data_IF_274899750681
#
_entry.id   IF_274899750681
#
_cell.length_a   1.000
_cell.length_b   1.000
_cell.length_c   1.000
_cell.angle_alpha   90.00
_cell.angle_beta   90.00
_cell.angle_gamma   90.00
#
_symmetry.space_group_name_H-M   'P 1'
#
loop_
_entity.id
_entity.type
_entity.pdbx_description
1 polymer ?
#
# COMPACT_ATOMS: atom_id res chain seq x y z
N UNK A 1 8.41 8.78 19.55
CA UNK A 1 7.55 8.41 17.84
C UNK A 1 6.23 9.27 18.44
N UNK A 2 5.76 10.08 17.69
CA UNK A 2 4.44 11.06 17.94
C UNK A 2 3.59 10.00 18.21
N UNK A 3 2.36 9.98 18.35
CA UNK A 3 1.14 9.09 17.74
C UNK A 3 0.89 9.20 16.43
N UNK A 4 0.83 10.01 15.92
CA UNK A 4 0.95 10.28 14.37
C UNK A 4 1.74 9.19 13.91
N UNK A 5 3.45 9.38 13.92
CA UNK A 5 4.43 8.27 13.00
C UNK A 5 3.74 6.91 13.34
N UNK A 6 3.58 6.77 14.72
CA UNK A 6 2.96 5.33 14.96
C UNK A 6 2.35 4.99 13.69
N UNK A 7 0.77 5.99 14.06
CA UNK A 7 -0.04 5.38 12.96
C UNK A 7 0.30 5.39 11.28
N UNK A 8 1.35 5.93 10.82
CA UNK A 8 1.47 6.17 9.53
C UNK A 8 2.39 4.69 9.60
N UNK A 9 3.28 4.53 10.56
CA UNK A 9 4.18 3.31 10.37
C UNK A 9 3.35 1.96 10.41
N UNK A 10 2.11 2.02 11.36
CA UNK A 10 1.06 0.86 11.24
C UNK A 10 0.33 0.80 10.23
N UNK A 11 -0.16 1.72 9.55
CA UNK A 11 -0.81 2.02 7.78
C UNK A 11 -0.08 0.86 7.06
N UNK A 12 1.30 1.51 7.08
CA UNK A 12 2.61 1.24 5.79
C UNK A 12 2.86 -0.43 6.25
N UNK A 13 2.96 -0.94 7.52
CA UNK A 13 2.90 -2.05 7.67
C UNK A 13 1.77 -3.05 7.50
N UNK A 14 0.95 -2.43 7.09
CA UNK A 14 -0.62 -3.10 6.53
C UNK A 14 -0.71 -2.94 5.41
N UNK A 15 -0.61 -1.81 4.94
CA UNK A 15 -1.10 -1.76 3.14
C UNK A 15 0.13 -2.16 2.22
N UNK A 16 1.50 -2.13 2.35
CA UNK A 16 2.89 -2.33 1.78
C UNK A 16 2.58 -3.97 1.16
N UNK A 17 2.28 -5.00 2.71
CA UNK A 17 2.49 -5.82 2.32
C UNK A 17 0.78 -6.68 1.40
N UNK A 18 0.08 -5.69 1.93
CA UNK A 18 -1.04 -5.99 1.11
C UNK A 18 -1.25 -5.64 -0.71
N UNK A 19 -0.17 -4.79 -0.49
CA UNK A 19 -0.53 -4.02 -2.03
C UNK A 19 0.47 -5.46 -3.26
N UNK A 20 1.70 -5.75 -2.28
CA UNK A 20 2.37 -6.91 -3.10
C UNK A 20 1.97 -8.28 -2.86
N UNK A 21 0.80 -8.46 -2.10
CA UNK A 21 -0.19 -9.86 -2.54
C UNK A 21 -0.83 -10.02 -3.17
N UNK A 22 -1.56 -8.51 -3.45
CA UNK A 22 -2.70 -8.34 -4.76
C UNK A 22 -2.06 -8.45 -6.14
N UNK A 23 -0.78 -7.62 -6.07
CA UNK A 23 0.11 -7.67 -6.88
C UNK A 23 0.00 -9.34 -7.63
N UNK A 24 0.98 -10.05 -6.89
CA UNK A 24 1.26 -11.67 -7.10
C UNK A 24 0.33 -12.36 -7.31
N UNK A 25 -0.89 -12.15 -6.31
CA UNK A 25 -2.06 -12.49 -6.53
C UNK A 25 -3.37 -12.67 -7.35
N UNK A 26 -2.72 -11.04 -8.04
CA UNK A 26 -3.63 -10.36 -8.86
C UNK A 26 -4.71 -11.43 -10.42
N UNK A 27 -3.85 -12.17 -10.35
CA UNK A 27 -4.07 -13.06 -11.71
C UNK A 27 -5.40 -14.21 -11.37
N UNK A 28 -4.80 -14.92 -9.84
CA UNK A 28 -5.30 -15.94 -9.26
C UNK A 28 -7.23 -15.58 -9.48
N UNK A 29 -7.31 -13.94 -8.30
CA UNK A 29 -8.19 -13.14 -7.68
C UNK A 29 -9.05 -12.45 -9.09
N UNK A 30 -8.28 -12.26 -9.98
CA UNK A 30 -9.24 -11.77 -10.99
C UNK A 30 -9.91 -12.77 -11.55
N UNK A 31 -9.08 -14.05 -11.92
CA UNK A 31 -9.89 -15.18 -12.64
C UNK A 31 -10.73 -16.13 -11.91
N UNK A 32 -10.86 -16.12 -10.41
CA UNK A 32 -11.64 -16.70 -9.73
C UNK A 32 -13.24 -15.66 -9.28
N UNK A 33 -12.96 -14.44 -8.63
CA UNK A 33 -14.02 -13.69 -8.66
C UNK A 33 -14.80 -13.33 -9.98
N UNK A 34 -14.04 -12.94 -11.16
CA UNK A 34 -14.55 -12.30 -12.17
C UNK A 34 -14.92 -13.23 -13.44
N UNK A 35 -13.82 -14.48 -13.57
CA UNK A 35 -14.12 -15.04 -14.95
C UNK A 35 -12.89 -15.13 -15.75
N UNK A 36 -12.59 -15.99 -16.81
CA UNK A 36 -11.50 -15.84 -17.91
C UNK A 36 -12.00 -14.86 -18.34
N UNK A 37 -12.77 -14.38 -19.01
CA UNK A 37 -13.49 -13.10 -19.67
C UNK A 37 -12.83 -11.63 -19.21
N UNK A 38 -11.65 -11.30 -17.97
CA UNK A 38 -11.23 -10.51 -17.76
C UNK A 38 -9.66 -10.73 -17.46
N UNK A 39 -9.11 -11.61 -17.96
CA UNK A 39 -7.85 -11.98 -18.20
C UNK A 39 -6.85 -10.59 -18.92
N UNK A 40 -7.40 -9.91 -20.12
CA UNK A 40 -7.14 -8.49 -20.70
C UNK A 40 -6.80 -7.26 -19.58
N UNK A 41 -7.37 -7.77 -18.28
CA UNK A 41 -7.41 -6.88 -17.28
C UNK A 41 -6.78 -7.12 -15.96
N UNK A 42 -5.58 -7.92 -16.27
CA UNK A 42 -5.01 -8.56 -15.20
C UNK A 42 -3.76 -7.32 -15.11
N UNK A 43 -2.93 -7.10 -15.44
CA UNK A 43 -1.49 -6.56 -16.06
C UNK A 43 -2.16 -5.38 -15.46
N UNK A 44 -3.37 -4.47 -15.50
CA UNK A 44 -3.71 -3.34 -14.99
C UNK A 44 -4.32 -3.05 -13.71
N UNK A 45 -4.81 -4.45 -13.00
CA UNK A 45 -5.34 -4.93 -11.77
C UNK A 45 -3.64 -4.90 -11.14
N UNK A 46 -2.65 -5.59 -11.33
CA UNK A 46 -1.23 -6.04 -10.85
C UNK A 46 -0.64 -4.43 -10.38
N UNK A 47 -0.58 -3.85 -11.54
CA UNK A 47 -0.18 -2.22 -11.57
C UNK A 47 -0.86 -1.48 -10.50
N UNK A 48 -1.89 -1.26 -10.38
CA UNK A 48 -3.20 -0.46 -9.38
C UNK A 48 -2.63 -1.08 -7.92
N UNK A 49 -2.63 -2.69 -7.93
CA UNK A 49 -1.94 -2.57 -6.34
C UNK A 49 -0.90 -2.60 -6.20
N UNK A 50 -0.12 -1.99 -6.60
CA UNK A 50 1.27 -1.54 -5.95
C UNK A 50 0.56 0.01 -5.50
N UNK A 51 -0.18 0.62 -5.76
CA UNK A 51 -0.55 1.99 -4.98
C UNK A 51 -1.57 1.50 -4.08
N UNK A 52 -1.58 0.31 -3.70
CA UNK A 52 -2.66 0.34 -2.48
C UNK A 52 -2.08 0.17 -1.42
N UNK A 53 -0.49 0.51 -1.32
CA UNK A 53 -0.20 0.61 0.12
C UNK A 53 0.06 2.32 0.24
N UNK A 54 0.35 2.71 -0.51
CA UNK A 54 0.46 4.93 -0.43
C UNK A 54 -0.90 4.77 0.04
N UNK A 55 -2.28 4.05 -0.65
CA UNK A 55 -3.33 4.85 -0.87
C UNK A 55 -3.73 4.78 1.00
N UNK A 56 -3.66 3.43 1.66
CA UNK A 56 -3.41 3.06 3.13
C UNK A 56 -2.93 4.34 3.77
N UNK A 57 -1.69 4.27 3.54
CA UNK A 57 -1.15 5.46 4.22
C UNK A 57 -1.43 7.27 4.49
N UNK A 58 -1.94 7.27 2.53
CA UNK A 58 -2.50 8.51 2.58
C UNK A 58 -3.90 8.83 3.06
N UNK A 59 -4.01 7.46 3.40
CA UNK A 59 -5.82 7.61 3.83
C UNK A 59 -6.01 8.07 5.23
N UNK A 60 -4.84 8.44 6.18
CA UNK A 60 -4.66 9.33 7.39
C UNK A 60 -4.27 10.37 7.46
N UNK A 61 -3.66 10.98 6.40
CA UNK A 61 -3.30 12.56 5.77
C UNK A 61 -4.28 13.44 6.31
N UNK A 62 -5.61 13.24 5.96
CA UNK A 62 -6.63 13.76 5.96
C UNK A 62 -7.25 14.16 7.59
N UNK A 63 -6.81 13.36 8.50
CA UNK A 63 -7.47 13.27 9.59
C UNK A 63 -6.12 14.17 10.75
N UNK A 64 -5.05 13.97 10.19
CA UNK A 64 -3.84 14.51 10.28
C UNK A 64 -4.09 15.93 10.29
N UNK A 65 -4.79 16.48 8.97
CA UNK A 65 -4.51 18.07 8.38
C UNK A 65 -5.88 18.60 9.31
N UNK A 66 -6.84 17.61 9.70
CA UNK A 66 -7.83 18.13 10.26
C UNK A 66 -7.87 18.05 12.08
N UNK A 67 -6.98 16.98 12.53
CA UNK A 67 -6.65 17.69 13.90
C UNK A 67 -5.92 18.75 13.72
N UNK A 68 -4.79 19.45 13.10
CA UNK A 68 -3.75 20.61 13.24
C UNK A 68 -5.35 21.52 13.19
N UNK A 69 -6.19 21.85 12.58
CA UNK A 69 -6.92 22.91 12.12
C UNK A 69 -6.21 23.26 10.76
N UNK A 70 -5.65 22.93 10.05
CA UNK A 70 -5.14 23.52 8.91
C UNK A 70 -6.00 22.70 7.75
N UNK A 71 -6.80 23.37 7.24
CA UNK A 71 -8.07 22.90 6.36
C UNK A 71 -7.32 23.64 4.92
N UNK A 72 -6.55 24.55 4.98
CA UNK A 72 -6.17 25.04 3.96
C UNK A 72 -4.74 24.13 3.29
N UNK A 73 -3.84 23.60 4.36
CA UNK A 73 -3.13 22.67 3.43
C UNK A 73 -3.45 21.27 3.19
N UNK A 74 -4.97 20.25 3.40
CA UNK A 74 -5.55 19.61 3.33
C UNK A 74 -6.04 20.11 1.60
N UNK A 75 -6.89 21.28 1.43
CA UNK A 75 -6.82 21.71 0.21
C UNK A 75 -5.91 22.06 -0.68
N UNK A 76 -4.94 22.40 -0.37
CA UNK A 76 -3.76 22.43 -1.46
C UNK A 76 -3.36 20.62 -1.66
N UNK A 77 -3.17 20.04 -1.14
CA UNK A 77 -3.38 18.90 -1.37
C UNK A 77 -4.42 17.97 -1.98
N UNK A 78 -5.47 18.16 -2.11
CA UNK A 78 -5.93 18.06 -2.81
C UNK A 78 -6.19 18.40 -4.25
N UNK A 79 -5.98 19.40 -4.72
CA UNK A 79 -6.07 20.35 -5.83
C UNK A 79 -5.20 19.76 -6.52
N UNK A 80 -3.56 19.24 -5.80
CA UNK A 80 -2.68 18.89 -6.37
C UNK A 80 -2.88 17.63 -6.84
N UNK A 81 -2.97 16.51 -6.11
CA UNK A 81 -3.54 15.03 -6.84
C UNK A 81 -4.47 15.42 -7.76
N UNK A 82 -5.73 16.05 -7.38
CA UNK A 82 -6.33 16.48 -9.01
C UNK A 82 -5.70 16.89 -10.06
N UNK A 83 -4.78 18.14 -10.05
CA UNK A 83 -4.03 18.29 -11.11
C UNK A 83 -3.16 17.31 -11.94
N UNK A 84 -2.44 16.72 -11.21
CA UNK A 84 -1.69 15.64 -11.43
C UNK A 84 -2.11 14.27 -11.99
N UNK A 85 -3.58 14.02 -11.27
CA UNK A 85 -3.96 12.57 -11.88
C UNK A 85 -5.14 12.86 -13.13
N UNK A 86 -5.52 14.67 -13.32
CA UNK A 86 -6.31 14.71 -14.42
C UNK A 86 -4.91 14.70 -15.51
N UNK A 87 -4.17 15.55 -15.53
CA UNK A 87 -2.96 15.80 -16.02
C UNK A 87 -2.82 14.52 -16.97
N UNK A 88 -1.96 13.54 -15.74
CA UNK A 88 -1.52 11.95 -16.48
C UNK A 88 -2.96 11.30 -17.04
N UNK A 89 -3.75 11.77 -17.00
CA UNK A 89 -5.12 10.79 -17.74
C UNK A 89 -5.11 11.60 -19.63
N UNK A 90 -5.08 12.86 -19.11
CA UNK A 90 -4.80 13.73 -20.53
C UNK A 90 -3.90 13.03 -21.49
N UNK A 91 -2.44 13.25 -20.91
CA UNK A 91 -1.16 12.34 -21.50
C UNK A 91 -1.30 11.23 -22.11
N UNK A 92 -1.98 10.33 -21.06
CA UNK A 92 -2.62 8.71 -21.28
C UNK A 92 -3.32 8.65 -22.78
N UNK A 93 -4.44 9.59 -22.59
CA UNK A 93 -5.84 9.83 -23.47
C UNK A 93 -4.83 9.86 -24.94
N UNK A 94 -4.37 11.05 -25.06
CA UNK A 94 -3.55 11.51 -26.14
C UNK A 94 -2.22 10.99 -26.77
N UNK A 95 -1.87 10.29 -26.07
CA UNK A 95 -0.46 9.45 -26.50
C UNK A 95 -1.03 7.93 -26.33
N UNK A 96 -1.23 7.12 -25.47
CA UNK A 96 -1.17 5.47 -25.32
C UNK A 96 -2.22 5.06 -25.89
N UNK A 97 -3.42 5.28 -25.10
CA UNK A 97 -4.80 4.66 -25.12
C UNK A 97 -4.68 3.59 -25.15
N UNK A 98 -4.26 3.07 -23.60
CA UNK A 98 -4.17 1.51 -23.36
C UNK A 98 -4.30 1.73 -21.77
N UNK A 99 -5.15 0.60 -21.40
CA UNK A 99 -5.67 0.37 -20.24
C UNK A 99 -4.96 0.88 -19.13
N UNK A 100 -3.32 -0.31 -19.56
CA UNK A 100 -2.37 -0.29 -18.79
C UNK A 100 -1.57 1.24 -18.51
N UNK A 101 -1.43 1.98 -19.58
CA UNK A 101 -0.79 3.60 -19.04
C UNK A 101 -1.70 4.22 -18.54
N UNK A 102 -3.02 4.01 -17.99
CA UNK A 102 -3.56 5.06 -16.80
C UNK A 102 -3.70 4.23 -15.59
N UNK A 103 -3.05 2.72 -15.95
CA UNK A 103 -2.47 2.40 -14.52
C UNK A 103 -1.23 2.78 -13.81
N UNK A 104 -0.40 2.93 -14.68
CA UNK A 104 0.99 3.52 -14.55
C UNK A 104 0.86 5.34 -14.53
N UNK A 105 -0.08 5.54 -14.98
CA UNK A 105 -0.50 7.09 -14.75
C UNK A 105 -0.92 7.30 -12.84
N UNK A 106 -1.83 6.75 -13.03
CA UNK A 106 -2.33 6.52 -11.55
C UNK A 106 -1.28 6.01 -10.54
N UNK A 107 -0.61 5.04 -10.89
CA UNK A 107 0.66 4.67 -9.77
C UNK A 107 1.61 6.18 -9.68
N UNK A 108 1.58 6.76 -10.41
CA UNK A 108 2.33 7.57 -10.73
C UNK A 108 2.11 8.81 -9.86
N UNK A 109 0.97 9.05 -10.11
CA UNK A 109 0.00 10.34 -9.29
C UNK A 109 0.05 10.01 -7.87
N UNK A 110 -0.49 8.60 -7.32
CA UNK A 110 -0.11 8.47 -6.02
C UNK A 110 1.37 8.65 -5.03
N UNK A 111 1.86 8.41 -6.42
CA UNK A 111 3.40 8.92 -5.65
C UNK A 111 3.75 10.58 -5.05
N UNK A 112 3.46 10.63 -6.54
CA UNK A 112 4.17 12.26 -6.30
C UNK A 112 2.78 13.07 -5.04
N UNK A 113 1.46 12.15 -4.97
CA UNK A 113 0.72 13.29 -4.40
C UNK A 113 1.76 13.06 -3.02
N UNK A 114 1.72 11.48 -2.46
CA UNK A 114 1.76 10.66 -1.16
C UNK A 114 3.40 11.94 -1.24
N UNK A 115 4.51 12.18 -1.96
CA UNK A 115 5.48 12.81 -1.49
C UNK A 115 5.45 14.10 -1.23
N UNK A 116 4.04 14.90 -2.01
CA UNK A 116 3.60 16.44 -1.41
C UNK A 116 3.22 16.62 -0.24
N UNK A 117 2.47 15.45 -0.43
CA UNK A 117 1.36 15.65 0.66
C UNK A 117 2.08 15.74 2.28
N UNK A 118 3.22 14.65 2.15
CA UNK A 118 3.71 14.22 3.31
C UNK A 118 5.02 15.15 3.70
N UNK A 119 5.02 15.66 2.16
CA UNK A 119 6.18 16.61 2.45
C UNK A 119 6.13 18.01 3.29
N UNK A 120 4.49 18.66 3.02
CA UNK A 120 3.56 19.49 3.57
C UNK A 120 3.58 19.31 4.58
N UNK A 121 2.99 18.29 5.45
CA UNK A 121 2.20 17.99 6.72
C UNK A 121 3.51 17.75 7.85
N UNK A 122 5.17 17.55 7.16
CA UNK A 122 6.31 17.54 7.69
C UNK A 122 6.53 18.87 8.13
N UNK A 123 6.67 19.60 6.80
CA UNK A 123 7.44 20.89 6.71
C UNK A 123 6.74 22.00 7.66
N UNK A 124 5.50 21.91 7.97
CA UNK A 124 3.94 22.80 7.71
C UNK A 124 3.92 22.62 9.52
N UNK A 125 3.42 21.43 9.76
CA UNK A 125 2.44 20.83 11.16
C UNK A 125 3.63 20.29 12.06
N UNK A 126 4.80 19.25 11.14
CA UNK A 126 5.47 18.89 12.74
C UNK A 126 6.50 19.80 12.44
N UNK A 127 7.41 20.56 12.16
CA UNK A 127 8.37 21.05 11.54
C UNK A 127 9.95 20.54 12.54
N UNK A 128 10.07 19.28 11.65
CA UNK A 128 10.61 18.24 11.06
C UNK A 128 10.77 18.00 9.99
N UNK A 129 12.52 17.12 9.88
CA UNK A 129 12.44 16.72 8.73
C UNK A 129 12.01 15.80 7.61
N UNK A 130 11.61 15.47 6.67
CA UNK A 130 11.41 14.61 6.04
C UNK A 130 11.70 13.20 6.49
N UNK A 131 13.33 13.19 5.91
CA UNK A 131 14.25 11.92 6.43
C UNK A 131 13.50 11.38 7.79
N UNK A 132 12.81 11.97 9.25
CA UNK A 132 12.45 10.72 9.66
C UNK A 132 11.41 9.68 9.23
N UNK A 133 10.43 10.44 8.28
CA UNK A 133 9.30 9.82 7.49
C UNK A 133 9.83 8.58 7.39
N UNK A 134 11.03 8.95 6.47
CA UNK A 134 11.90 7.63 5.71
C UNK A 134 12.25 6.84 5.95
N UNK A 135 12.80 6.98 7.58
CA UNK A 135 12.80 6.15 8.25
C UNK A 135 12.12 5.14 9.57
N UNK A 136 10.77 5.91 9.43
CA UNK A 136 9.44 5.05 9.88
C UNK A 136 9.44 3.92 8.63
N UNK A 137 9.19 4.02 7.31
CA UNK A 137 8.90 3.63 5.95
C UNK A 137 9.70 2.34 5.61
N UNK A 138 10.93 2.56 5.81
CA UNK A 138 12.32 1.51 5.30
C UNK A 138 12.19 0.39 6.44
N UNK A 139 11.44 0.02 7.19
CA UNK A 139 11.48 -1.40 7.72
C UNK A 139 9.71 -1.55 6.74
N UNK A 140 8.99 -0.86 6.93
CA UNK A 140 7.73 -2.15 6.33
C UNK A 140 8.15 -2.23 4.66
N UNK A 141 9.00 -1.78 4.34
CA UNK A 141 9.71 -1.44 3.07
C UNK A 141 10.21 -3.03 2.94
N UNK A 142 11.32 -2.56 3.63
CA UNK A 142 12.14 -4.42 3.52
C UNK A 142 11.51 -5.41 3.59
N UNK A 143 10.52 -5.29 4.37
CA UNK A 143 9.57 -6.55 4.63
C UNK A 143 9.04 -6.96 3.63
N UNK A 144 8.11 -6.35 2.88
CA UNK A 144 7.37 -5.96 1.39
C UNK A 144 8.18 -6.28 0.38
N UNK A 145 9.64 -6.05 0.38
CA UNK A 145 10.89 -6.78 -0.67
C UNK A 145 11.05 -7.93 -0.36
N UNK A 146 11.33 -7.82 1.21
CA UNK A 146 11.92 -9.53 0.95
C UNK A 146 10.40 -10.60 0.71
N UNK A 147 8.98 -10.40 0.92
CA UNK A 147 7.95 -11.10 0.86
C UNK A 147 7.89 -11.24 -0.59
N UNK A 148 7.45 -9.81 -1.33
CA UNK A 148 7.59 -10.00 -2.57
C UNK A 148 8.71 -10.60 -3.29
N UNK A 149 9.82 -10.42 -3.05
CA UNK A 149 11.36 -11.86 -3.75
C UNK A 149 10.67 -12.85 -3.30
N UNK A 150 10.04 -13.73 -2.30
CA UNK A 150 9.56 -15.04 -2.04
C UNK A 150 8.53 -14.94 -2.89
N UNK A 151 7.15 -14.24 -2.99
CA UNK A 151 6.21 -14.37 -3.73
C UNK A 151 6.36 -14.62 -5.39
N UNK A 152 7.50 -13.92 -5.86
CA UNK A 152 8.25 -13.76 -7.16
C UNK A 152 8.18 -15.58 -7.15
N UNK A 153 9.42 -15.96 -6.33
CA UNK A 153 9.71 -17.13 -6.40
C UNK A 153 8.49 -18.10 -6.51
N UNK A 154 8.17 -18.53 -5.79
CA UNK A 154 6.68 -19.04 -5.43
C UNK A 154 6.00 -18.81 -7.15
N UNK A 155 5.40 -17.41 -7.24
CA UNK A 155 4.85 -17.40 -8.65
C UNK A 155 5.37 -18.39 -10.05
N UNK A 156 6.79 -18.52 -9.90
CA UNK A 156 7.48 -18.86 -10.93
C UNK A 156 7.04 -20.66 -11.34
N UNK A 157 7.12 -20.78 -10.18
CA UNK A 157 7.27 -22.00 -9.60
C UNK A 157 5.20 -22.92 -10.11
N UNK A 158 4.65 -21.74 -9.55
CA UNK A 158 3.04 -22.38 -9.09
C UNK A 158 2.41 -21.99 -10.58
N UNK A 159 3.16 -22.00 -11.62
CA UNK A 159 2.66 -21.67 -13.14
C UNK A 159 1.19 -22.70 -13.46
N UNK A 160 1.53 -24.16 -13.39
CA UNK A 160 0.67 -25.37 -13.24
C UNK A 160 0.17 -25.94 -12.14
N UNK A 161 -0.38 -25.07 -11.19
CA UNK A 161 -0.99 -25.26 -10.08
C UNK A 161 -2.63 -25.01 -10.46
N UNK A 162 -3.09 -25.23 -9.88
CA UNK A 162 -4.37 -24.86 -9.39
C UNK A 162 -5.00 -23.85 -8.77
N UNK A 163 -5.56 -22.91 -9.55
CA UNK A 163 -5.67 -21.42 -9.55
C UNK A 163 -6.08 -21.35 -7.66
N UNK A 164 -7.05 -21.67 -7.14
CA UNK A 164 -7.29 -22.21 -5.60
C UNK A 164 -5.64 -21.87 -4.89
N UNK A 165 -5.60 -22.81 -5.45
CA UNK A 165 -4.21 -23.67 -4.04
C UNK A 165 -2.93 -22.27 -4.43
N UNK A 166 -3.08 -21.93 -5.59
CA UNK A 166 -1.97 -20.33 -5.52
C UNK A 166 -2.03 -20.03 -4.85
N UNK A 167 -3.01 -19.08 -4.77
CA UNK A 167 -3.54 -18.33 -4.25
C UNK A 167 -3.94 -18.47 -2.45
N UNK A 168 -4.01 -19.65 -2.02
CA UNK A 168 -4.39 -20.11 -0.65
C UNK A 168 -2.77 -20.00 -0.22
N UNK A 169 -1.48 -20.33 -0.96
CA UNK A 169 -0.39 -21.05 -0.62
C UNK A 169 0.39 -19.55 -0.56
N UNK A 170 0.07 -18.58 -1.64
CA UNK A 170 0.30 -17.09 -1.45
C UNK A 170 0.29 -16.40 -0.69
N UNK A 171 -0.94 -16.53 -0.28
CA UNK A 171 -1.98 -15.35 0.99
C UNK A 171 -1.29 -16.58 1.92
N UNK A 172 -1.33 -17.47 2.36
CA UNK A 172 -0.87 -18.15 3.84
C UNK A 172 0.75 -17.78 3.94
N UNK A 173 1.41 -17.97 3.09
CA UNK A 173 2.70 -17.49 3.25
C UNK A 173 3.12 -15.92 3.59
N UNK A 174 2.19 -14.87 2.64
CA UNK A 174 2.62 -13.56 3.80
C UNK A 174 1.82 -13.36 4.46
N UNK A 175 0.54 -14.05 5.02
CA UNK A 175 0.06 -14.00 6.47
C UNK A 175 1.24 -14.61 7.34
N UNK A 176 1.68 -15.72 7.11
CA UNK A 176 2.78 -16.25 8.42
C UNK A 176 4.39 -15.62 8.52
N UNK A 177 4.67 -14.54 7.29
CA UNK A 177 6.00 -14.14 7.01
C UNK A 177 5.60 -12.50 7.90
N UNK A 178 4.49 -12.04 7.37
CA UNK A 178 4.02 -10.83 8.29
C UNK A 178 3.66 -10.95 9.95
N UNK A 179 3.67 -12.08 10.10
CA UNK A 179 2.81 -12.33 11.21
C UNK A 179 4.18 -12.67 12.05
N UNK A 180 4.92 -13.41 11.81
CA UNK A 180 5.87 -13.70 12.25
C UNK A 180 7.23 -12.46 12.64
N UNK A 181 6.78 -11.75 11.69
CA UNK A 181 7.81 -10.40 11.92
C UNK A 181 7.06 -9.11 12.37
N UNK A 182 6.08 -9.22 13.08
CA UNK A 182 5.26 -8.38 13.74
C UNK A 182 5.92 -8.65 14.98
N UNK A 183 5.62 -10.20 15.19
CA UNK A 183 5.84 -11.09 16.74
C UNK A 183 7.54 -10.82 17.00
N UNK A 184 8.31 -10.83 16.07
CA UNK A 184 9.96 -10.78 16.17
C UNK A 184 10.01 -9.12 17.08
N UNK A 185 9.51 -8.02 16.50
CA UNK A 185 10.00 -6.83 16.48
C UNK A 185 9.33 -6.32 17.89
N UNK A 186 8.23 -7.03 18.30
CA UNK A 186 7.70 -7.08 20.06
C UNK A 186 6.97 -5.09 19.47
N UNK A 187 6.70 -4.34 18.99
CA UNK A 187 6.33 -2.98 18.90
C UNK A 187 4.67 -3.18 18.91
N UNK A 188 4.49 -4.58 18.99
CA UNK A 188 2.52 -4.49 18.74
C UNK A 188 2.65 -5.96 19.44
N UNK A 189 2.89 -5.55 20.60
CA UNK A 189 2.15 -7.02 21.99
C UNK A 189 1.02 -7.60 22.00
N UNK A 190 0.84 -7.64 20.27
CA UNK A 190 -0.59 -8.33 20.49
C UNK A 190 -1.27 -9.27 21.06
N UNK A 191 -0.26 -10.26 21.08
CA UNK A 191 -0.80 -11.84 21.96
C UNK A 191 -0.82 -11.09 23.42
N UNK A 192 0.18 -10.48 24.04
CA UNK A 192 -0.28 -10.13 25.10
C UNK A 192 -1.28 -9.02 25.57
N UNK A 193 -1.63 -8.54 24.64
CA UNK A 193 -3.04 -7.14 24.54
C UNK A 193 -4.07 -8.58 24.75
N UNK A 194 -3.83 -9.38 23.38
CA UNK A 194 -5.52 -10.24 23.40
C UNK A 194 -5.30 -10.97 24.75
N UNK A 195 -4.27 -11.60 25.56
CA UNK A 195 -4.28 -12.54 26.23
C UNK A 195 -4.63 -11.59 28.05
N UNK A 196 -4.14 -10.17 27.79
CA UNK A 196 -4.91 -9.28 28.60
C UNK A 196 -6.72 -9.40 28.29
N UNK A 197 -6.88 -9.11 27.61
CA UNK A 197 -8.42 -8.81 26.79
C UNK A 197 -9.66 -10.40 27.63
N UNK A 198 -8.76 -11.70 27.29
CA UNK A 198 -9.58 -12.94 27.39
C UNK A 198 -9.28 -13.07 28.87
N UNK A 199 -8.20 -12.82 29.39
CA UNK A 199 -7.56 -12.88 31.19
C UNK A 199 -8.88 -11.96 31.87
N UNK A 200 -9.54 -10.56 31.62
CA UNK A 200 -10.62 -10.18 32.01
C UNK A 200 -11.67 -10.16 32.04
N UNK A 201 -11.95 -11.17 31.50
CA UNK A 201 -13.57 -11.77 30.87
C UNK A 201 -13.49 -12.96 31.98
#
# INVERSE_FOLDING_TARGET
ATINERMVRLLAFIGFPLGILLFFCGRELMLFVFGPQWEPSIPTFQILSLSVGLQIVMSSSGSFFQSSNDTRGLFICGIFTAFVTCTGFLICILFFRTLEAFAYSMLISYILSFIQCYWQLYHYQFHRSILHLYSQLISPLFITLFIGGLLYIISFYSINWNILISFCIKSFLTLLLWGSYIQWRKEYDIINKVKKCFRKR
#
